data_IF_196781886294
#
_entry.id   IF_196781886294
#
_cell.length_a   1.000
_cell.length_b   1.000
_cell.length_c   1.000
_cell.angle_alpha   90.00
_cell.angle_beta   90.00
_cell.angle_gamma   90.00
#
_symmetry.space_group_name_H-M   'P 1'
#
loop_
_entity.id
_entity.type
_entity.pdbx_description
1 polymer ?
#
# COMPACT_ATOMS: atom_id res chain seq x y z
N UNK A 1 -11.57 -11.04 8.05
CA UNK A 1 -10.16 -10.69 8.77
C UNK A 1 -9.27 -11.51 8.21
N UNK A 2 -7.89 -11.55 7.76
CA UNK A 2 -7.16 -12.45 7.17
C UNK A 2 -6.11 -12.26 7.98
N UNK A 3 -5.20 -10.85 8.33
CA UNK A 3 -4.24 -10.91 9.35
C UNK A 3 -4.89 -10.39 10.43
N UNK A 4 -4.54 -10.46 11.76
CA UNK A 4 -4.69 -9.20 12.61
C UNK A 4 -3.34 -9.21 13.41
N UNK A 5 -3.49 -7.78 13.88
CA UNK A 5 -2.53 -7.29 14.64
C UNK A 5 -1.76 -7.94 15.86
N UNK A 6 -0.69 -8.55 16.24
CA UNK A 6 0.04 -9.09 17.13
C UNK A 6 -0.59 -10.99 16.60
N UNK A 7 -0.73 -11.15 15.77
CA UNK A 7 -1.32 -12.26 15.30
C UNK A 7 0.28 -13.35 14.73
N UNK A 8 0.98 -14.52 15.01
CA UNK A 8 1.80 -14.79 14.84
C UNK A 8 1.19 -15.55 12.96
N UNK A 9 2.51 -15.39 12.54
CA UNK A 9 2.26 -15.85 10.97
C UNK A 9 3.28 -16.83 10.23
N UNK A 10 3.58 -17.94 10.35
CA UNK A 10 3.89 -18.75 9.90
C UNK A 10 4.35 -19.24 8.04
N UNK A 11 3.02 -18.45 7.28
CA UNK A 11 2.59 -18.65 6.21
C UNK A 11 2.79 -17.41 4.99
N UNK A 12 3.52 -17.44 3.84
CA UNK A 12 3.10 -16.46 2.95
C UNK A 12 1.88 -16.68 2.57
N UNK A 13 1.46 -15.69 1.56
CA UNK A 13 0.19 -15.59 0.99
C UNK A 13 0.40 -14.80 -0.46
N UNK A 14 0.12 -15.26 -1.49
CA UNK A 14 -0.13 -14.83 -2.85
C UNK A 14 -1.48 -14.33 -3.35
N UNK A 15 -1.82 -13.42 -3.21
CA UNK A 15 -3.65 -12.35 -3.09
C UNK A 15 -3.64 -13.25 -4.92
N UNK A 16 -4.72 -14.14 -5.07
CA UNK A 16 -4.88 -14.69 -6.56
C UNK A 16 -5.64 -13.58 -7.35
N UNK A 17 -6.95 -13.39 -6.55
CA UNK A 17 -8.11 -12.47 -6.96
C UNK A 17 -8.54 -11.74 -5.80
N UNK A 18 -9.46 -10.44 -5.83
CA UNK A 18 -10.04 -9.71 -5.41
C UNK A 18 -9.27 -8.66 -4.62
N UNK A 19 -9.28 -8.00 -3.30
CA UNK A 19 -8.90 -6.92 -2.92
C UNK A 19 -8.74 -7.09 -1.53
N UNK A 20 -7.32 -6.53 -0.94
CA UNK A 20 -7.13 -6.39 0.48
C UNK A 20 -6.93 -5.40 0.81
N UNK A 21 -6.95 -4.78 1.71
CA UNK A 21 -6.54 -3.59 2.28
C UNK A 21 -5.72 -3.73 4.09
N UNK A 22 -4.18 -3.45 4.00
CA UNK A 22 -3.49 -3.64 5.22
C UNK A 22 -3.99 -2.27 6.16
N UNK A 23 -3.94 -2.09 7.01
CA UNK A 23 -4.29 -1.13 8.14
C UNK A 23 -4.02 -1.05 9.31
N UNK A 24 -3.45 -0.16 10.02
CA UNK A 24 -3.09 0.25 11.38
C UNK A 24 -4.87 0.54 12.10
N UNK A 25 -4.67 -0.18 12.99
CA UNK A 25 -5.37 0.92 14.21
C UNK A 25 -4.61 1.10 15.18
N UNK A 26 -5.64 2.54 15.78
CA UNK A 26 -4.84 3.57 16.68
C UNK A 26 -5.96 3.11 17.86
N UNK A 27 -5.31 3.16 19.10
CA UNK A 27 -6.21 3.34 21.07
C UNK A 27 -7.14 4.05 20.33
N UNK A 28 -7.48 5.15 19.72
CA UNK A 28 -8.85 6.07 19.45
C UNK A 28 -9.84 5.36 18.85
N UNK A 29 -9.45 4.24 18.35
CA UNK A 29 -10.14 3.51 17.38
C UNK A 29 -9.86 4.01 15.81
N UNK A 30 -9.58 5.13 15.45
CA UNK A 30 -9.00 5.19 14.51
C UNK A 30 -8.37 4.44 13.60
N UNK A 31 -8.88 4.20 12.09
CA UNK A 31 -8.01 3.56 11.04
C UNK A 31 -7.62 3.87 9.95
N UNK A 32 -5.86 3.72 10.03
CA UNK A 32 -5.39 4.43 9.17
C UNK A 32 -4.90 3.36 8.09
N UNK A 33 -5.01 3.75 6.61
CA UNK A 33 -4.81 2.84 5.60
C UNK A 33 -3.16 2.58 5.09
N UNK A 34 -2.65 1.47 5.54
CA UNK A 34 -1.03 1.78 5.40
C UNK A 34 -0.85 1.35 3.60
N UNK A 35 -1.48 0.42 3.17
CA UNK A 35 -1.69 0.29 1.35
C UNK A 35 -2.72 -0.68 1.00
N UNK A 36 -3.50 -0.60 0.10
CA UNK A 36 -4.44 -1.52 -1.19
C UNK A 36 -3.17 -2.65 -1.25
N UNK A 37 -3.70 -3.93 -1.56
CA UNK A 37 -3.36 -4.66 -2.00
C UNK A 37 -4.24 -5.39 -3.17
N UNK A 38 -3.30 -5.69 -4.34
CA UNK A 38 -4.03 -6.24 -5.47
C UNK A 38 -3.38 -7.28 -6.03
N UNK A 39 -4.35 -8.39 -6.80
CA UNK A 39 -3.63 -9.43 -7.23
C UNK A 39 -2.01 -9.63 -7.53
N UNK A 40 -1.44 -10.87 -7.55
CA UNK A 40 -0.03 -10.70 -7.68
C UNK A 40 1.10 -10.29 -6.29
N UNK A 41 0.05 -9.95 -5.30
CA UNK A 41 0.71 -9.47 -3.80
C UNK A 41 1.17 -10.73 -3.26
N UNK A 42 2.05 -10.50 -2.84
CA UNK A 42 2.60 -11.18 -1.85
C UNK A 42 2.42 -10.65 -0.45
N UNK A 43 1.77 -11.64 0.31
CA UNK A 43 0.68 -10.90 1.76
C UNK A 43 1.72 -12.03 3.01
N UNK A 44 2.02 -11.25 4.11
CA UNK A 44 2.67 -11.54 5.18
C UNK A 44 3.85 -12.33 4.81
N UNK A 45 4.79 -11.98 3.62
CA UNK A 45 6.03 -12.27 3.78
C UNK A 45 7.11 -11.89 4.47
N UNK A 46 6.93 -10.63 4.94
CA UNK A 46 7.56 -10.05 5.64
C UNK A 46 7.67 -10.05 6.99
N UNK A 47 6.43 -10.26 7.72
CA UNK A 47 6.12 -10.98 9.27
C UNK A 47 6.53 -12.48 9.00
N UNK A 48 6.46 -13.51 8.15
CA UNK A 48 6.74 -14.89 8.31
C UNK A 48 8.28 -15.56 7.89
N UNK A 49 8.71 -14.36 7.59
CA UNK A 49 10.66 -14.82 7.64
C UNK A 49 10.89 -13.61 8.73
N UNK A 50 10.33 -12.51 9.41
CA UNK A 50 11.05 -11.91 10.41
C UNK A 50 11.18 -12.77 11.92
N UNK A 51 12.24 -12.42 12.56
CA UNK A 51 12.56 -13.20 13.83
C UNK A 51 11.18 -13.11 15.08
N UNK A 52 10.63 -12.07 14.99
CA UNK A 52 8.97 -12.64 16.13
C UNK A 52 8.18 -12.92 15.05
N UNK A 53 8.14 -13.04 14.06
CA UNK A 53 6.54 -13.69 12.94
C UNK A 53 5.55 -12.76 13.81
N UNK A 54 5.20 -11.82 14.24
CA UNK A 54 4.76 -11.44 15.11
C UNK A 54 3.66 -10.00 13.73
N UNK A 55 2.47 -10.16 13.63
CA UNK A 55 2.15 -8.90 12.22
C UNK A 55 1.85 -7.25 13.25
N UNK A 56 2.93 -6.30 13.01
CA UNK A 56 2.30 -5.15 12.78
C UNK A 56 1.14 -4.15 12.62
N UNK A 57 0.28 -4.90 11.50
CA UNK A 57 -0.71 -4.64 11.24
C UNK A 57 -1.94 -5.35 11.11
N UNK A 58 -2.93 -5.07 10.70
CA UNK A 58 -4.17 -5.94 10.05
C UNK A 58 -4.25 -5.92 8.36
N UNK A 59 -4.89 -7.21 7.96
CA UNK A 59 -5.22 -7.09 6.85
C UNK A 59 -6.81 -7.90 6.40
N UNK A 60 -7.36 -6.92 5.60
CA UNK A 60 -8.81 -7.68 5.41
C UNK A 60 -9.09 -7.67 4.14
N UNK A 61 -10.30 -8.15 3.57
CA UNK A 61 -10.50 -8.49 2.47
C UNK A 61 -12.09 -7.22 2.16
N UNK A 62 -11.44 -6.60 1.25
CA UNK A 62 -12.42 -5.38 0.90
C UNK A 62 -13.88 -5.96 0.49
N UNK A 63 -13.58 -7.04 -0.88
CA UNK A 63 -14.68 -7.63 -1.18
C UNK A 63 -14.10 -9.76 -1.31
N UNK A 64 -14.53 -10.13 -2.20
CA UNK A 64 -14.44 -11.80 -2.16
C UNK A 64 -12.80 -11.36 -2.68
N UNK A 65 -12.04 -12.58 -1.87
CA UNK A 65 -10.49 -12.68 -2.39
C UNK A 65 -10.06 -14.28 -1.85
N UNK A 66 -9.37 -14.30 -2.77
CA UNK A 66 -8.69 -15.97 -2.77
C UNK A 66 -7.39 -15.43 -2.51
N UNK A 67 -7.00 -16.47 -1.78
CA UNK A 67 -5.21 -16.20 -1.40
C UNK A 67 -4.67 -17.76 -1.33
N UNK A 68 -3.43 -17.63 -2.14
CA UNK A 68 -2.73 -19.36 -2.35
C UNK A 68 -1.77 -19.21 -0.95
N UNK A 69 -1.75 -19.86 0.00
CA UNK A 69 -1.01 -20.22 1.48
C UNK A 69 -0.21 -20.94 1.44
N UNK A 70 1.26 -21.06 1.35
CA UNK A 70 2.45 -21.74 1.63
C UNK A 70 3.09 -21.66 2.90
N UNK A 71 3.45 -22.57 3.78
CA UNK A 71 4.43 -22.73 4.93
C UNK A 71 6.02 -21.71 4.44
N UNK A 72 6.15 -20.85 5.53
CA UNK A 72 7.54 -20.20 5.21
C UNK A 72 8.87 -21.27 5.04
N UNK A 73 8.58 -22.37 5.76
CA UNK A 73 9.45 -23.55 5.61
C UNK A 73 10.25 -23.95 4.57
N UNK A 74 8.86 -23.75 3.19
CA UNK A 74 9.87 -23.92 1.98
C UNK A 74 11.13 -23.06 1.64
N UNK A 75 10.94 -22.25 2.26
CA UNK A 75 11.89 -20.66 2.43
C UNK A 75 12.99 -21.21 2.82
N UNK A 76 12.84 -21.09 4.07
CA UNK A 76 13.98 -21.77 5.52
C UNK A 76 14.68 -22.97 5.76
N UNK A 77 14.03 -23.83 4.76
CA UNK A 77 14.77 -25.16 5.19
C UNK A 77 14.84 -26.30 3.76
N UNK A 78 16.32 -27.05 3.93
CA UNK A 78 16.49 -27.49 3.16
C UNK A 78 15.91 -29.17 3.02
N UNK A 79 15.52 -29.39 1.82
CA UNK A 79 14.68 -30.69 1.31
C UNK A 79 13.32 -30.27 1.04
N UNK A 80 12.71 -29.16 0.91
CA UNK A 80 11.14 -28.87 0.43
C UNK A 80 11.60 -28.96 -0.67
N UNK A 81 12.15 -28.64 -1.39
CA UNK A 81 12.73 -27.72 -2.97
C UNK A 81 13.76 -28.16 -3.24
N UNK A 82 13.85 -28.27 -4.24
CA UNK A 82 15.25 -28.08 -4.87
C UNK A 82 16.24 -26.90 -5.02
N UNK A 83 17.54 -26.91 -4.83
CA UNK A 83 17.79 -25.69 -4.05
C UNK A 83 18.03 -24.41 -5.29
N UNK A 84 18.34 -24.88 -6.36
CA UNK A 84 17.28 -23.94 -7.79
C UNK A 84 16.63 -23.09 -7.19
N UNK A 85 15.18 -23.51 -7.28
CA UNK A 85 14.52 -23.12 -6.95
C UNK A 85 13.95 -22.29 -5.49
N UNK A 86 14.56 -22.66 -4.83
CA UNK A 86 14.39 -22.18 -3.73
C UNK A 86 15.64 -20.94 -3.32
N UNK A 87 16.75 -21.03 -4.20
CA UNK A 87 17.57 -19.65 -4.99
C UNK A 87 16.93 -18.68 -5.48
N UNK A 88 15.86 -18.84 -6.52
CA UNK A 88 14.93 -18.11 -7.46
C UNK A 88 13.84 -17.70 -6.44
N UNK A 89 13.63 -18.11 -5.68
CA UNK A 89 11.97 -17.95 -4.74
C UNK A 89 13.00 -16.85 -3.97
N UNK A 90 14.03 -16.86 -2.95
CA UNK A 90 15.24 -16.37 -2.19
C UNK A 90 14.93 -14.26 -3.09
N UNK A 91 15.54 -14.86 -4.33
CA UNK A 91 15.75 -13.95 -5.30
C UNK A 91 14.68 -12.99 -5.50
N UNK A 92 13.45 -13.62 -5.39
CA UNK A 92 11.75 -12.74 -5.96
C UNK A 92 12.02 -12.33 -4.02
N UNK A 93 12.02 -12.68 -3.35
CA UNK A 93 11.58 -12.55 -1.89
C UNK A 93 12.27 -11.04 -1.59
N UNK A 94 14.05 -11.07 -1.87
CA UNK A 94 14.89 -9.29 -1.52
C UNK A 94 14.14 -8.69 -2.68
N UNK A 95 14.19 -8.89 -3.77
CA UNK A 95 13.11 -8.13 -4.93
C UNK A 95 11.67 -7.51 -4.29
N UNK A 96 11.36 -8.28 -3.67
CA UNK A 96 10.16 -7.58 -3.49
C UNK A 96 10.05 -6.80 -1.73
N UNK A 97 10.68 -7.58 -0.88
CA UNK A 97 11.01 -6.62 0.41
C UNK A 97 11.96 -5.22 -0.38
N UNK A 98 13.05 -4.75 -1.71
CA UNK A 98 13.08 -4.07 -1.91
C UNK A 98 12.29 -3.04 -2.11
N UNK A 99 11.07 -3.67 -2.63
CA UNK A 99 10.16 -2.53 -3.69
C UNK A 99 9.33 -2.29 -2.59
N UNK A 100 9.18 -3.35 -1.16
CA UNK A 100 8.38 -2.48 0.16
C UNK A 100 9.00 -1.36 0.52
N UNK A 101 9.87 -1.94 0.51
CA UNK A 101 10.93 -0.53 1.48
C UNK A 101 11.17 0.72 0.75
N UNK A 102 10.74 0.72 -0.53
CA UNK A 102 10.48 1.77 -0.84
C UNK A 102 9.87 2.21 -0.97
N UNK A 103 8.02 1.42 -1.60
CA UNK A 103 6.91 1.90 -0.92
C UNK A 103 6.50 2.40 0.34
N UNK A 104 6.89 1.99 1.38
CA UNK A 104 7.12 2.64 2.40
C UNK A 104 7.83 3.46 2.61
N UNK A 105 9.03 3.75 2.07
CA UNK A 105 9.94 5.30 2.29
C UNK A 105 9.25 6.06 1.39
N UNK A 106 8.56 6.32 0.17
CA UNK A 106 7.50 7.23 -0.23
C UNK A 106 6.40 7.72 0.90
N UNK A 107 5.87 6.41 1.47
CA UNK A 107 4.50 6.72 2.19
C UNK A 107 5.22 8.14 3.71
N UNK A 108 6.07 7.65 4.55
CA UNK A 108 7.00 8.38 5.42
C UNK A 108 7.38 9.74 4.52
N UNK A 109 7.76 9.63 3.17
CA UNK A 109 8.05 11.38 2.75
C UNK A 109 6.60 11.95 2.47
N UNK A 110 5.25 11.11 2.40
CA UNK A 110 4.14 11.75 2.23
C UNK A 110 3.46 12.19 3.37
N UNK A 111 3.60 11.65 4.60
CA UNK A 111 2.88 11.69 5.99
C UNK A 111 3.66 12.64 6.28
N UNK A 112 4.83 12.71 5.99
CA UNK A 112 6.05 13.98 6.69
C UNK A 112 6.19 15.32 6.42
N UNK A 113 4.82 15.57 5.82
CA UNK A 113 4.31 17.12 5.19
C UNK A 113 3.47 17.83 6.14
N UNK A 114 3.67 18.68 6.30
CA UNK A 114 2.83 19.30 7.61
C UNK A 114 1.18 19.74 7.37
N UNK A 115 1.45 20.25 5.76
CA UNK A 115 -0.02 20.24 5.63
C UNK A 115 -0.39 19.37 4.77
N UNK A 116 -2.05 19.23 4.92
CA UNK A 116 -3.09 18.32 4.35
C UNK A 116 -2.45 18.49 2.87
N UNK A 117 -2.53 19.72 2.32
CA UNK A 117 -2.08 19.92 1.00
C UNK A 117 -0.80 19.87 0.60
N UNK A 118 0.09 19.53 1.59
CA UNK A 118 1.66 19.33 0.96
C UNK A 118 1.75 17.78 0.86
N UNK A 119 0.90 16.70 1.43
CA UNK A 119 0.82 15.39 1.95
C UNK A 119 -0.12 15.24 -0.01
N UNK A 120 -0.87 15.74 0.22
CA UNK A 120 -1.66 15.85 -1.47
C UNK A 120 -0.92 15.80 -2.48
N UNK A 121 -0.05 16.97 -2.53
CA UNK A 121 0.76 17.44 -3.78
C UNK A 121 2.00 16.42 -3.56
N UNK A 122 1.80 15.91 -2.86
CA UNK A 122 3.30 15.09 -2.55
C UNK A 122 3.27 13.69 -3.08
N UNK A 123 2.14 13.24 -2.87
CA UNK A 123 0.85 12.13 -3.35
C UNK A 123 1.05 11.99 -4.83
N UNK A 124 0.39 12.95 -5.48
CA UNK A 124 0.00 13.35 -6.57
C UNK A 124 1.47 13.56 -7.99
N UNK A 125 2.20 14.30 -7.09
CA UNK A 125 4.03 14.01 -7.71
C UNK A 125 4.21 12.45 -7.70
N UNK A 126 3.94 11.62 -6.82
CA UNK A 126 4.23 10.02 -6.93
C UNK A 126 4.08 9.76 -8.16
N UNK A 127 2.31 9.89 -8.49
CA UNK A 127 1.54 9.10 -8.91
C UNK A 127 2.32 9.70 -10.23
N UNK A 128 2.16 10.69 -10.88
CA UNK A 128 3.15 11.72 -11.96
C UNK A 128 3.94 11.22 -12.81
N UNK A 129 5.00 10.77 -11.63
CA UNK A 129 6.17 10.05 -11.61
C UNK A 129 5.82 8.44 -11.96
N UNK A 130 5.15 7.90 -11.20
CA UNK A 130 4.60 6.58 -11.51
C UNK A 130 3.69 5.92 -13.03
N UNK A 131 3.18 6.85 -13.06
CA UNK A 131 2.33 6.81 -14.29
C UNK A 131 3.27 7.38 -16.08
N UNK A 132 4.21 8.28 -15.46
CA UNK A 132 5.09 8.86 -16.45
C UNK A 132 3.81 9.90 -17.05
N UNK A 133 2.80 10.36 -16.75
CA UNK A 133 2.08 11.63 -17.21
C UNK A 133 1.18 12.16 -16.14
N UNK A 134 0.52 13.56 -15.97
CA UNK A 134 0.16 14.53 -15.83
C UNK A 134 -1.76 14.16 -15.66
N UNK A 135 -1.93 13.26 -16.14
CA UNK A 135 -3.37 12.43 -16.27
C UNK A 135 -3.33 11.61 -15.80
N UNK A 136 -3.80 10.76 -14.75
CA UNK A 136 -3.98 9.33 -14.47
C UNK A 136 -5.17 8.97 -13.37
N UNK A 137 -5.70 7.93 -13.74
CA UNK A 137 -6.47 7.39 -12.70
C UNK A 137 -5.73 6.61 -11.38
N UNK A 138 -6.37 6.89 -10.37
CA UNK A 138 -5.78 6.73 -9.00
C UNK A 138 -6.41 5.17 -8.51
N UNK A 139 -6.04 4.22 -7.95
CA UNK A 139 -6.90 2.95 -7.62
C UNK A 139 -7.70 2.94 -6.36
N UNK A 140 -7.65 4.42 -5.51
CA UNK A 140 -7.94 4.79 -4.52
C UNK A 140 -9.85 5.58 -4.89
N UNK A 141 -10.67 4.90 -4.08
CA UNK A 141 -11.79 6.19 -3.75
C UNK A 141 -11.72 7.52 -2.97
N UNK A 142 -12.18 8.36 -2.56
CA UNK A 142 -12.06 9.45 -1.68
C UNK A 142 -11.71 8.94 -0.12
N UNK A 143 -12.41 7.94 0.51
CA UNK A 143 -12.07 7.64 1.87
C UNK A 143 -10.58 6.71 1.95
N UNK A 144 -10.58 5.80 1.15
CA UNK A 144 -9.10 5.35 0.77
C UNK A 144 -8.07 6.40 0.77
N UNK A 145 -8.39 7.24 -0.11
CA UNK A 145 -7.26 8.10 -0.23
C UNK A 145 -7.09 9.28 0.98
N UNK A 146 -7.92 9.65 1.37
CA UNK A 146 -8.06 10.22 2.54
C UNK A 146 -7.11 10.04 3.89
N UNK A 147 -7.52 8.28 4.29
CA UNK A 147 -7.29 7.28 5.21
C UNK A 147 -5.23 7.49 4.85
N UNK A 148 -5.04 6.92 3.46
CA UNK A 148 -3.81 6.82 3.08
C UNK A 148 -3.39 7.90 3.46
N UNK A 149 -3.31 8.97 3.06
CA UNK A 149 -2.77 10.50 3.44
C UNK A 149 -3.18 10.83 4.91
N UNK A 150 -3.32 9.98 5.66
CA UNK A 150 -3.69 10.78 7.41
C UNK A 150 -4.60 11.30 7.61
N UNK A 151 -5.35 11.93 6.39
CA UNK A 151 -6.56 13.06 6.70
C UNK A 151 -7.99 12.68 6.36
N UNK A 152 -8.49 13.71 6.97
CA UNK A 152 -10.00 13.40 7.46
C UNK A 152 -11.15 13.86 5.33
N UNK A 153 -12.04 12.62 5.37
CA UNK A 153 -12.42 12.86 4.16
C UNK A 153 -12.93 14.24 3.66
N UNK A 154 -12.96 14.80 4.97
CA UNK A 154 -13.73 16.23 4.72
C UNK A 154 -12.47 17.51 4.05
N UNK A 155 -11.45 16.85 5.01
CA UNK A 155 -10.04 18.00 4.88
C UNK A 155 -9.73 17.81 3.04
N UNK A 156 -9.35 16.22 2.98
CA UNK A 156 -9.06 15.94 1.67
C UNK A 156 -10.01 16.60 0.73
N UNK A 157 -11.19 16.71 0.30
CA UNK A 157 -12.07 16.35 -0.29
C UNK A 157 -12.09 18.44 -0.40
N UNK A 158 -11.79 19.38 0.93
CA UNK A 158 -11.64 20.85 0.71
C UNK A 158 -10.91 21.28 0.00
N UNK A 159 -9.45 20.44 0.59
CA UNK A 159 -8.26 21.05 -0.48
C UNK A 159 -8.36 20.35 -1.82
N UNK A 160 -8.92 19.61 -2.36
CA UNK A 160 -8.90 19.43 -4.01
C UNK A 160 -9.50 20.58 -4.30
N UNK A 161 -10.38 20.56 -3.96
CA UNK A 161 -11.47 21.54 -4.31
C UNK A 161 -10.95 23.16 -4.75
N UNK A 162 -10.13 23.53 -3.60
CA UNK A 162 -9.28 24.70 -3.78
C UNK A 162 -8.25 24.54 -4.70
N UNK A 163 -7.78 23.47 -4.62
CA UNK A 163 -6.32 23.00 -5.85
C UNK A 163 -7.13 23.19 -7.09
N UNK A 164 -8.30 23.08 -7.26
CA UNK A 164 -9.08 23.04 -8.34
C UNK A 164 -9.74 24.36 -9.06
N UNK A 165 -9.98 25.03 -7.86
CA UNK A 165 -10.39 26.79 -7.95
C UNK A 165 -9.17 27.03 -8.16
N UNK A 166 -7.70 26.84 -7.63
CA UNK A 166 -6.57 27.88 -7.90
C UNK A 166 -6.00 27.17 -9.26
N UNK A 167 -6.83 26.17 -10.40
CA UNK A 167 -6.29 26.09 -11.20
C UNK A 167 -4.98 24.96 -11.27
N UNK A 168 -4.56 24.60 -10.34
CA UNK A 168 -3.49 23.50 -10.17
C UNK A 168 -3.32 22.28 -10.60
N UNK A 169 -4.59 21.63 -10.18
CA UNK A 169 -5.87 20.44 -11.06
C UNK A 169 -6.94 20.79 -11.17
N UNK A 170 -7.46 19.29 -12.52
CA UNK A 170 -9.41 18.94 -12.74
C UNK A 170 -8.90 17.46 -12.08
N UNK A 171 -10.22 17.66 -11.10
CA UNK A 171 -10.05 16.48 -10.50
C UNK A 171 -11.46 15.76 -10.81
N UNK A 172 -11.77 14.38 -11.20
CA UNK A 172 -13.24 13.20 -11.38
C UNK A 172 -13.21 12.23 -11.02
N UNK A 173 -14.09 11.95 -9.75
CA UNK A 173 -13.91 10.63 -9.40
C UNK A 173 -12.32 10.42 -9.02
N UNK A 174 -11.57 9.39 -8.94
CA UNK A 174 -10.73 8.99 -9.45
C UNK A 174 -9.42 9.56 -10.06
N UNK A 175 -9.84 9.98 -11.25
CA UNK A 175 -8.79 10.81 -12.42
C UNK A 175 -8.86 12.23 -12.00
N UNK A 176 -7.61 12.53 -12.66
CA UNK A 176 -6.56 13.25 -12.07
C UNK A 176 -5.59 14.09 -13.47
N UNK A 177 -6.48 15.05 -13.53
CA UNK A 177 -5.32 16.03 -14.44
C UNK A 177 -4.62 17.19 -13.79
N UNK A 178 -3.13 17.19 -14.01
CA UNK A 178 -2.39 18.10 -13.05
C UNK A 178 -1.97 19.33 -14.29
N UNK A 179 -2.59 20.32 -14.00
CA UNK A 179 -2.02 21.26 -14.79
C UNK A 179 -0.52 22.08 -14.37
N UNK A 180 0.61 22.26 -15.03
CA UNK A 180 1.36 22.91 -15.01
C UNK A 180 1.70 24.33 -14.99
N UNK A 181 1.94 24.69 -14.02
CA UNK A 181 2.20 26.24 -13.96
C UNK A 181 2.63 26.85 -15.17
N UNK A 182 2.76 27.32 -15.70
CA UNK A 182 3.29 28.56 -16.96
C UNK A 182 4.43 29.54 -15.87
N UNK A 183 5.61 29.41 -16.10
CA UNK A 183 6.66 30.09 -15.76
C UNK A 183 6.71 31.26 -16.01
#
# INVERSE_FOLDING_TARGET
MIIQEEQELHEIGILISGELCKVQYYPDGTEQMVQKLLPSYVVGLEIAISQKKTSPYSVYAVEEASIFWFPVKYLEQEGYLPESDRIFLYQQTVQFLANEDIRKYRKIEILSAKSARGRIEKYLKIQMIRYKSNEFDIDFNREQMASYLGLNRSVLSHELKMMEKEGILTVRKNHFVIHEKEK
#
